data_IF_114994583485
#
_entry.id   IF_114994583485
#
_cell.length_a   1.000
_cell.length_b   1.000
_cell.length_c   1.000
_cell.angle_alpha   90.00
_cell.angle_beta   90.00
_cell.angle_gamma   90.00
#
_symmetry.space_group_name_H-M   'P 1'
#
loop_
_entity.id
_entity.type
_entity.pdbx_description
1 polymer ?
#
# COMPACT_ATOMS: atom_id res chain seq x y z
N UNK A 1 -3.00 11.94 -8.87
CA UNK A 1 -3.18 10.73 -8.13
C UNK A 1 -1.41 10.10 -7.26
N UNK A 2 -0.82 10.59 -5.93
CA UNK A 2 0.39 10.17 -5.75
C UNK A 2 0.32 8.49 -5.13
N UNK A 3 1.35 7.82 -5.87
CA UNK A 3 1.64 6.56 -5.17
C UNK A 3 2.54 6.25 -4.23
N UNK A 4 2.47 5.91 -2.97
CA UNK A 4 2.87 5.68 -2.05
C UNK A 4 3.00 4.04 -2.24
N UNK A 5 4.26 4.22 -0.89
CA UNK A 5 4.65 2.16 -0.31
C UNK A 5 5.44 2.64 0.77
N UNK A 6 4.34 1.64 1.95
CA UNK A 6 4.91 1.16 3.42
C UNK A 6 5.81 -0.02 3.18
N UNK A 7 7.13 -0.20 3.36
CA UNK A 7 7.92 -1.57 3.20
C UNK A 7 7.78 -1.49 4.53
N UNK A 8 7.53 -3.00 4.39
CA UNK A 8 7.89 -3.88 6.07
C UNK A 8 8.80 -4.86 6.74
N UNK A 9 9.57 -4.80 4.51
CA UNK A 9 11.01 -5.38 4.47
C UNK A 9 11.36 -6.28 5.03
N UNK A 10 10.13 -7.71 4.72
CA UNK A 10 9.98 -9.19 4.94
C UNK A 10 10.74 -10.04 3.54
N UNK A 11 11.06 -9.26 2.63
CA UNK A 11 11.67 -9.55 1.42
C UNK A 11 13.51 -9.35 1.31
N UNK A 12 14.04 -9.62 0.16
CA UNK A 12 15.16 -9.49 -0.31
C UNK A 12 14.73 -8.09 -1.14
N UNK A 13 15.56 -6.84 -0.57
CA UNK A 13 15.09 -5.17 -1.13
C UNK A 13 15.76 -5.29 -2.94
N UNK A 14 16.55 -6.47 -3.28
CA UNK A 14 16.87 -6.41 -4.65
C UNK A 14 16.06 -7.47 -5.49
N UNK A 15 14.92 -8.10 -4.97
CA UNK A 15 13.79 -8.37 -5.78
C UNK A 15 13.06 -8.02 -5.32
N UNK A 16 12.34 -7.19 -4.37
CA UNK A 16 11.03 -6.49 -3.90
C UNK A 16 10.72 -5.21 -5.07
N UNK A 17 9.80 -6.12 -5.76
CA UNK A 17 9.12 -4.55 -6.63
C UNK A 17 8.76 -2.97 -6.48
N UNK A 18 7.98 -3.13 -4.97
CA UNK A 18 7.90 -2.09 -4.19
C UNK A 18 9.33 -1.33 -4.23
N UNK A 19 10.72 -1.65 -3.88
CA UNK A 19 11.94 -1.55 -3.88
C UNK A 19 12.38 -0.51 -4.76
N UNK A 20 12.01 -1.46 -6.02
CA UNK A 20 12.40 -1.01 -7.54
C UNK A 20 11.77 0.38 -7.65
N UNK A 21 10.09 0.11 -7.32
CA UNK A 21 9.41 1.70 -7.80
C UNK A 21 9.72 2.74 -7.17
N UNK A 22 10.16 2.32 -5.97
CA UNK A 22 11.11 3.67 -5.09
C UNK A 22 12.03 4.09 -5.49
N UNK A 23 13.00 2.92 -6.24
CA UNK A 23 14.59 3.46 -6.60
C UNK A 23 13.97 4.25 -7.89
N UNK A 24 13.24 3.97 -8.79
CA UNK A 24 12.99 4.65 -10.01
C UNK A 24 12.61 5.82 -9.75
N UNK A 25 11.78 6.08 -8.88
CA UNK A 25 11.00 7.52 -8.04
C UNK A 25 9.64 7.52 -8.65
N UNK A 26 9.24 6.28 -9.16
CA UNK A 26 7.90 5.76 -9.05
C UNK A 26 6.74 5.89 -8.19
N UNK A 27 7.19 5.64 -6.75
CA UNK A 27 6.40 5.92 -5.41
C UNK A 27 7.56 6.44 -4.49
N UNK A 28 6.55 7.65 -3.64
CA UNK A 28 7.52 7.49 -2.64
C UNK A 28 7.12 6.47 -1.29
N UNK A 29 8.27 6.21 -0.84
CA UNK A 29 8.35 5.83 0.55
C UNK A 29 7.92 5.92 1.73
N UNK A 30 7.20 5.29 2.83
CA UNK A 30 6.42 6.12 3.62
C UNK A 30 6.78 5.08 4.94
N UNK A 31 6.39 5.65 6.03
CA UNK A 31 6.97 4.87 6.80
C UNK A 31 5.18 4.52 8.05
N UNK A 32 4.90 5.50 8.01
CA UNK A 32 3.04 5.39 8.37
C UNK A 32 1.76 5.45 7.21
N UNK A 33 0.34 4.98 7.44
CA UNK A 33 -0.11 5.67 6.57
C UNK A 33 -1.09 6.61 7.31
N UNK A 34 -2.06 7.29 6.53
CA UNK A 34 -2.87 8.22 6.35
C UNK A 34 -4.40 8.39 6.29
N UNK A 35 -4.94 9.06 7.05
CA UNK A 35 -6.40 8.80 6.59
C UNK A 35 -6.49 9.27 5.37
N UNK A 36 -6.01 10.07 4.12
CA UNK A 36 -6.53 10.43 3.12
C UNK A 36 -5.77 10.27 1.89
N UNK A 37 -5.51 8.81 2.04
CA UNK A 37 -5.05 7.53 1.12
C UNK A 37 -5.85 6.95 1.13
N UNK A 38 -5.70 6.14 0.04
CA UNK A 38 -6.58 4.60 -0.37
C UNK A 38 -5.09 3.84 0.25
N UNK A 39 -5.73 2.81 0.88
CA UNK A 39 -5.04 1.73 0.90
C UNK A 39 -5.19 0.41 -0.06
N UNK A 40 -4.37 -0.46 -0.09
CA UNK A 40 -4.64 -1.28 -1.22
C UNK A 40 -4.56 -3.00 -0.05
N UNK A 41 -5.53 -3.05 0.09
CA UNK A 41 -5.50 -4.10 1.27
C UNK A 41 -6.77 -5.76 0.36
N UNK A 42 -5.69 -6.87 0.11
CA UNK A 42 -5.97 -7.84 -0.50
C UNK A 42 -7.60 -8.22 0.32
N UNK A 43 -7.60 -8.10 1.82
CA UNK A 43 -8.71 -8.65 2.65
C UNK A 43 -10.03 -7.34 2.94
N UNK A 44 -9.76 -6.30 1.79
CA UNK A 44 -10.78 -5.49 2.07
C UNK A 44 -12.23 -6.17 1.08
N UNK A 45 -13.36 -5.68 2.15
CA UNK A 45 -14.51 -6.45 1.41
C UNK A 45 -14.79 -5.32 -0.11
N UNK A 46 -14.96 -4.17 0.06
CA UNK A 46 -14.84 -3.33 -1.14
C UNK A 46 -13.96 -2.86 -2.30
N UNK A 47 -14.00 -3.42 -3.19
CA UNK A 47 -13.03 -3.31 -4.75
C UNK A 47 -12.70 -1.84 -4.82
N UNK A 48 -11.49 -1.50 -5.19
CA UNK A 48 -11.24 0.06 -5.95
C UNK A 48 -12.19 0.33 -7.15
N UNK A 49 -12.84 1.61 -7.22
CA UNK A 49 -12.79 1.76 -8.26
C UNK A 49 -12.58 3.42 -8.69
N UNK A 50 -13.06 3.38 -9.83
CA UNK A 50 -12.55 4.85 -10.47
C UNK A 50 -13.29 5.95 -9.82
N UNK A 51 -14.56 5.69 -8.91
CA UNK A 51 -14.92 6.95 -8.05
C UNK A 51 -14.35 7.32 -7.12
N UNK A 52 -13.59 6.09 -6.88
CA UNK A 52 -12.40 6.15 -5.55
C UNK A 52 -11.61 7.68 -5.82
N UNK A 53 -10.98 8.23 -6.81
CA UNK A 53 -10.56 9.00 -7.54
C UNK A 53 -10.66 10.58 -6.93
N UNK A 54 -12.25 10.85 -6.66
CA UNK A 54 -12.47 12.06 -5.87
C UNK A 54 -12.71 11.71 -4.27
N UNK A 55 -12.02 11.12 -3.84
CA UNK A 55 -12.07 10.37 -2.02
C UNK A 55 -10.36 10.65 -2.14
N UNK A 56 -9.57 10.59 -2.47
CA UNK A 56 -8.46 10.36 -2.35
C UNK A 56 -7.34 11.02 -3.21
N UNK A 57 -6.14 11.95 -2.64
CA UNK A 57 -5.17 12.28 -3.49
C UNK A 57 -4.08 11.24 -4.04
N UNK A 58 -3.86 10.57 -3.03
CA UNK A 58 -2.74 8.90 -2.81
C UNK A 58 -3.22 7.60 -2.81
N UNK A 59 -2.86 6.48 -3.67
CA UNK A 59 -2.89 5.37 -2.89
C UNK A 59 -1.51 4.35 -2.50
N UNK A 60 -1.68 3.88 -1.54
CA UNK A 60 -0.49 3.75 -0.15
C UNK A 60 -0.43 2.24 -0.70
N UNK A 61 0.11 1.39 -1.01
CA UNK A 61 0.76 -0.20 -1.20
C UNK A 61 1.36 -0.03 0.35
N UNK A 62 1.17 -1.46 0.84
CA UNK A 62 1.74 -1.67 1.76
C UNK A 62 2.54 -3.25 1.19
N UNK A 63 3.64 -2.79 1.05
CA UNK A 63 4.82 -4.31 0.66
C UNK A 63 4.87 -4.97 1.76
N UNK A 64 4.85 -6.36 2.20
CA UNK A 64 4.79 -7.61 3.05
C UNK A 64 4.79 -8.76 2.03
N UNK A 65 5.69 -9.37 2.80
CA UNK A 65 5.82 -11.35 2.18
C UNK A 65 4.09 -11.68 2.10
N UNK A 66 3.87 -12.25 1.03
CA UNK A 66 2.92 -13.06 1.02
C UNK A 66 2.37 -14.23 2.50
N UNK A 67 3.46 -14.55 2.49
CA UNK A 67 3.45 -15.65 3.91
C UNK A 67 2.77 -15.14 5.51
N UNK A 68 3.23 -14.16 5.77
CA UNK A 68 3.16 -12.74 6.23
C UNK A 68 1.57 -11.56 6.35
N UNK A 69 1.08 -11.65 5.10
CA UNK A 69 0.04 -10.52 4.51
C UNK A 69 -1.52 -11.00 5.50
N UNK A 70 -1.45 -12.09 6.15
CA UNK A 70 -2.64 -12.06 6.83
C UNK A 70 -2.24 -11.50 8.32
N UNK A 71 -0.93 -11.90 8.75
CA UNK A 71 -0.55 -11.24 10.19
C UNK A 71 -0.45 -9.99 9.90
N UNK A 72 0.21 -8.93 8.89
CA UNK A 72 0.79 -7.96 8.57
C UNK A 72 -0.90 -6.68 8.25
N UNK A 73 -1.84 -7.59 8.13
CA UNK A 73 -3.33 -7.23 8.01
C UNK A 73 -4.29 -7.39 9.27
N UNK A 74 -4.02 -8.07 10.20
CA UNK A 74 -4.60 -8.29 11.36
C UNK A 74 -5.07 -6.65 12.01
N UNK A 75 -3.88 -5.65 12.01
CA UNK A 75 -4.28 -4.38 12.14
C UNK A 75 -4.47 -3.47 11.34
N UNK A 76 -6.09 -3.08 10.90
CA UNK A 76 -6.25 -2.06 10.30
C UNK A 76 -4.94 -1.08 9.81
N UNK A 77 -4.54 -0.70 8.88
CA UNK A 77 -3.62 0.03 7.98
C UNK A 77 -4.77 1.62 8.45
N UNK A 78 -4.40 2.68 8.67
CA UNK A 78 -5.23 3.98 8.66
C UNK A 78 -5.44 4.70 7.21
N UNK A 79 -6.44 4.86 6.70
CA UNK A 79 -6.51 4.74 5.45
C UNK A 79 -8.12 4.63 4.64
N UNK A 80 -8.99 4.29 3.47
CA UNK A 80 -9.45 3.87 3.27
C UNK A 80 -9.30 2.55 2.64
N UNK A 81 -9.69 1.19 3.05
CA UNK A 81 -8.99 0.03 2.56
C UNK A 81 -10.18 -0.14 1.13
N UNK A 82 -9.43 -0.56 0.46
CA UNK A 82 -9.83 -1.28 -1.11
C UNK A 82 -9.29 -2.81 -1.50
N UNK A 83 -9.82 -3.94 -2.29
CA UNK A 83 -9.32 -4.99 -2.53
C UNK A 83 -8.99 -4.63 -4.67
#
# INVERSE_FOLDING_TARGET
MHLKVLMLKQDDPRKCSAAKLVKFGLAKPVTRTTSRTLILNPFSKKTLLESDKKLVRSITGIDCSWNLAISAFQKPFTGISRK
#
